data_IF_713681515930
#
_entry.id   IF_713681515930
#
_cell.length_a   1.000
_cell.length_b   1.000
_cell.length_c   1.000
_cell.angle_alpha   90.00
_cell.angle_beta   90.00
_cell.angle_gamma   90.00
#
_symmetry.space_group_name_H-M   'P 1'
#
loop_
_entity.id
_entity.type
_entity.pdbx_description
1 polymer ?
#
# COMPACT_ATOMS: atom_id res chain seq x y z
N UNK A 1 11.15 -10.17 -24.06
CA UNK A 1 12.59 -10.50 -23.49
C UNK A 1 12.32 -10.15 -22.21
N UNK A 2 11.57 -10.67 -21.23
CA UNK A 2 10.94 -12.18 -20.48
C UNK A 2 11.82 -11.98 -19.15
N UNK A 3 10.92 -11.07 -18.43
CA UNK A 3 11.07 -10.04 -16.54
C UNK A 3 10.71 -11.75 -16.18
N UNK A 4 12.11 -12.78 -16.35
CA UNK A 4 12.41 -13.76 -15.45
C UNK A 4 13.63 -13.37 -14.42
N UNK A 5 12.62 -12.18 -13.31
CA UNK A 5 13.79 -11.30 -12.04
C UNK A 5 13.78 -12.24 -11.28
N UNK A 6 14.57 -12.71 -10.30
CA UNK A 6 14.25 -13.16 -8.76
C UNK A 6 13.46 -12.26 -8.07
N UNK A 7 12.75 -12.41 -6.71
CA UNK A 7 12.63 -11.30 -6.20
C UNK A 7 13.50 -10.18 -5.43
N UNK A 8 14.59 -10.60 -5.54
CA UNK A 8 16.06 -10.35 -5.29
C UNK A 8 16.55 -8.90 -6.42
N UNK A 9 16.65 -9.51 -7.23
CA UNK A 9 16.40 -8.67 -8.76
C UNK A 9 15.65 -7.21 -9.11
N UNK A 10 14.26 -7.49 -8.09
CA UNK A 10 12.86 -6.63 -8.24
C UNK A 10 13.45 -5.79 -7.45
N UNK A 11 13.98 -5.68 -6.09
CA UNK A 11 14.23 -4.66 -4.86
C UNK A 11 15.15 -3.72 -5.59
N UNK A 12 16.05 -4.55 -5.72
CA UNK A 12 17.62 -4.20 -6.18
C UNK A 12 17.18 -2.80 -7.27
N UNK A 13 16.41 -3.53 -8.18
CA UNK A 13 15.99 -2.65 -9.40
C UNK A 13 15.33 -1.62 -8.73
N UNK A 14 14.27 -2.03 -8.09
CA UNK A 14 13.57 -0.67 -6.86
C UNK A 14 14.25 0.55 -6.46
N UNK A 15 15.31 0.23 -5.79
CA UNK A 15 16.31 0.80 -4.73
C UNK A 15 16.86 1.83 -5.74
N UNK A 16 17.57 1.10 -6.47
CA UNK A 16 18.36 1.73 -7.64
C UNK A 16 17.14 3.20 -8.59
N UNK A 17 16.28 3.23 -8.92
CA UNK A 17 15.59 3.61 -9.35
C UNK A 17 14.89 5.11 -8.33
N UNK A 18 14.97 4.46 -7.06
CA UNK A 18 14.51 5.33 -5.90
C UNK A 18 15.67 5.75 -5.23
N UNK A 19 17.12 5.84 -5.46
CA UNK A 19 17.92 6.17 -4.48
C UNK A 19 18.01 7.65 -4.16
N UNK A 20 17.86 8.60 -5.50
CA UNK A 20 18.09 9.86 -4.91
C UNK A 20 16.60 10.21 -5.18
N UNK A 21 15.56 10.03 -4.82
CA UNK A 21 14.13 10.49 -5.39
C UNK A 21 13.55 10.51 -3.89
N UNK A 22 12.85 11.52 -3.94
CA UNK A 22 11.75 11.89 -2.64
C UNK A 22 10.21 11.05 -3.25
N UNK A 23 9.53 9.81 -2.82
CA UNK A 23 8.58 8.64 -3.64
C UNK A 23 7.82 8.84 -2.19
N UNK A 24 6.39 8.55 -2.55
CA UNK A 24 5.19 7.89 -1.81
C UNK A 24 5.13 6.52 -2.51
N UNK A 25 5.48 5.54 -1.67
CA UNK A 25 4.75 4.16 -2.41
C UNK A 25 3.88 3.41 -1.58
N UNK A 26 3.07 3.54 -2.25
CA UNK A 26 1.57 2.98 -1.87
C UNK A 26 1.30 1.67 -1.67
N UNK A 27 0.83 0.68 -0.93
CA UNK A 27 1.03 -0.87 -0.95
C UNK A 27 0.33 -1.22 -0.48
N UNK A 28 -0.81 -1.92 -1.51
CA UNK A 28 -2.19 -1.92 -1.40
C UNK A 28 -2.45 -3.63 -0.97
N UNK A 29 -3.84 -3.34 0.29
CA UNK A 29 -4.08 -4.99 0.37
C UNK A 29 -3.68 -5.70 0.38
N UNK A 30 -2.47 -5.32 1.84
CA UNK A 30 -1.44 -6.38 2.18
C UNK A 30 -2.11 -7.30 3.24
N UNK A 31 -3.14 -7.57 3.29
CA UNK A 31 -3.64 -8.50 4.75
C UNK A 31 -3.68 -9.93 4.45
N UNK A 32 -2.76 -10.18 3.27
CA UNK A 32 -2.60 -12.00 3.23
C UNK A 32 -1.13 -12.11 2.81
N UNK A 33 -0.44 -10.96 2.58
CA UNK A 33 0.79 -10.94 2.80
C UNK A 33 1.76 -10.14 3.89
N UNK A 34 1.08 -10.28 4.61
CA UNK A 34 1.67 -9.19 5.51
C UNK A 34 3.11 -9.18 6.63
N UNK A 35 4.02 -10.16 6.70
CA UNK A 35 5.00 -10.51 6.79
C UNK A 35 5.80 -10.63 5.29
N UNK A 36 5.50 -10.91 4.32
CA UNK A 36 6.39 -10.06 3.11
C UNK A 36 6.75 -8.58 3.08
N UNK A 37 5.14 -8.21 2.85
CA UNK A 37 5.24 -6.86 2.77
C UNK A 37 6.14 -5.75 4.02
N UNK A 38 5.88 -6.51 5.28
CA UNK A 38 6.53 -5.88 6.29
C UNK A 38 8.32 -5.83 5.77
N UNK A 39 8.58 -7.14 5.73
CA UNK A 39 10.29 -7.23 4.99
C UNK A 39 10.67 -6.29 3.89
N UNK A 40 9.71 -6.42 3.03
CA UNK A 40 10.22 -5.47 1.81
C UNK A 40 10.24 -4.18 2.12
N UNK A 41 9.15 -3.61 2.97
CA UNK A 41 8.81 -2.57 3.13
C UNK A 41 10.14 -1.61 4.04
N UNK A 42 10.50 -2.75 5.43
CA UNK A 42 11.78 -2.60 6.13
C UNK A 42 13.06 -2.26 5.41
N UNK A 43 13.47 -3.61 4.39
CA UNK A 43 14.45 -3.17 3.43
C UNK A 43 14.45 -2.02 2.40
N UNK A 44 14.02 -1.46 1.30
CA UNK A 44 13.38 -0.64 1.20
C UNK A 44 13.50 0.77 1.70
N UNK A 45 13.08 1.42 3.17
CA UNK A 45 13.27 1.96 3.53
C UNK A 45 14.92 2.28 4.09
N UNK A 46 15.24 1.03 4.02
CA UNK A 46 16.59 1.00 5.10
C UNK A 46 17.86 1.75 4.15
N UNK A 47 17.07 1.28 2.56
CA UNK A 47 17.85 1.78 1.26
C UNK A 47 17.63 2.85 0.90
N UNK A 48 16.94 3.22 0.95
CA UNK A 48 15.87 4.52 0.20
C UNK A 48 15.60 5.39 1.44
N UNK A 49 16.15 6.53 1.80
CA UNK A 49 15.88 7.28 3.07
C UNK A 49 15.01 8.00 2.49
N UNK A 50 14.53 8.64 1.23
CA UNK A 50 13.59 10.01 0.92
C UNK A 50 11.84 9.08 0.28
N UNK A 51 12.21 7.94 0.50
CA UNK A 51 11.41 7.29 0.40
C UNK A 51 10.38 7.20 1.27
N UNK A 52 8.86 7.34 1.53
CA UNK A 52 7.65 7.09 2.56
C UNK A 52 6.70 5.52 1.87
N UNK A 53 6.94 4.99 2.46
CA UNK A 53 5.75 3.99 2.50
C UNK A 53 3.92 3.99 3.12
N UNK A 54 2.90 4.15 2.34
CA UNK A 54 1.57 4.22 3.01
C UNK A 54 1.03 2.11 2.57
N UNK A 55 0.74 2.13 3.42
CA UNK A 55 0.29 0.38 3.36
C UNK A 55 -0.98 0.34 3.78
N UNK A 56 -1.86 -0.32 3.33
CA UNK A 56 -3.29 -1.05 3.22
C UNK A 56 -3.05 -1.96 3.70
N UNK A 57 -3.99 -2.40 4.96
CA UNK A 57 -4.44 -3.55 5.59
C UNK A 57 -5.31 -3.88 6.42
N UNK A 58 -5.74 -4.98 7.17
CA UNK A 58 -6.68 -5.30 7.92
C UNK A 58 -6.12 -5.70 8.94
N UNK A 59 -4.55 -5.28 9.24
CA UNK A 59 -3.81 -5.60 10.44
C UNK A 59 -2.54 -5.04 10.18
N UNK A 60 -1.31 -4.42 11.79
CA UNK A 60 -0.09 -4.11 11.11
C UNK A 60 0.64 -4.59 10.71
N UNK A 61 1.77 -4.05 9.69
CA UNK A 61 2.86 -4.68 9.07
C UNK A 61 3.36 -5.17 10.58
N UNK A 62 3.99 -4.22 11.24
CA UNK A 62 4.64 -5.04 12.57
C UNK A 62 5.71 -4.39 12.35
N UNK A 63 6.10 -3.08 11.79
CA UNK A 63 7.74 -3.07 11.62
C UNK A 63 8.07 -1.75 12.57
N UNK A 64 9.30 -1.60 12.33
CA UNK A 64 9.59 -0.10 13.38
C UNK A 64 9.43 1.12 12.83
N UNK A 65 8.86 1.89 13.29
CA UNK A 65 8.29 3.08 13.24
C UNK A 65 7.34 3.51 12.29
N UNK A 66 6.70 2.51 12.46
CA UNK A 66 5.15 1.95 12.02
C UNK A 66 3.84 3.30 12.34
N UNK A 67 3.31 4.13 11.75
CA UNK A 67 1.99 4.67 11.85
C UNK A 67 0.65 3.83 12.11
N UNK A 68 -0.42 3.70 12.68
CA UNK A 68 -1.37 3.26 12.54
C UNK A 68 -2.44 4.18 12.52
N UNK A 69 -3.10 4.28 10.86
CA UNK A 69 -3.84 4.77 10.65
C UNK A 69 -5.43 4.22 10.55
N UNK A 70 -6.02 4.13 12.17
CA UNK A 70 -7.35 3.39 11.09
C UNK A 70 -8.55 4.09 10.54
N UNK A 71 -8.55 3.26 10.00
CA UNK A 71 -9.87 3.71 9.37
C UNK A 71 -11.17 3.78 9.42
N UNK A 72 -11.76 4.45 10.08
CA UNK A 72 -13.29 4.38 11.18
C UNK A 72 -14.44 4.14 9.82
N UNK A 73 -15.34 3.56 10.17
CA UNK A 73 -16.31 3.30 9.88
C UNK A 73 -16.89 5.00 8.93
N UNK A 74 -17.42 4.79 7.51
CA UNK A 74 -18.12 6.22 7.12
C UNK A 74 -19.61 6.46 8.00
N UNK A 75 -19.81 7.47 8.12
CA UNK A 75 -20.38 8.35 9.10
C UNK A 75 -22.22 7.95 8.41
N UNK A 76 -22.84 7.59 9.43
CA UNK A 76 -24.36 7.01 8.54
C UNK A 76 -24.88 7.93 7.50
N UNK A 77 -25.21 9.53 7.75
CA UNK A 77 -25.40 10.40 6.96
C UNK A 77 -24.70 10.05 5.13
N UNK A 78 -23.59 9.49 5.59
CA UNK A 78 -22.25 9.83 4.21
C UNK A 78 -22.45 8.45 3.82
N UNK A 79 -22.97 7.50 4.72
CA UNK A 79 -23.22 6.04 3.63
C UNK A 79 -24.88 5.78 3.21
N UNK A 80 -25.29 6.58 3.62
CA UNK A 80 -26.72 6.43 3.28
C UNK A 80 -26.90 7.50 1.88
N UNK A 81 -25.68 8.80 1.78
CA UNK A 81 -25.38 9.13 0.41
C UNK A 81 -24.96 8.35 -0.57
N UNK A 82 -23.88 7.67 -0.52
CA UNK A 82 -23.13 6.90 -0.57
C UNK A 82 -23.55 5.80 -1.44
N UNK A 83 -24.56 4.87 -0.69
CA UNK A 83 -25.27 3.88 -1.10
C UNK A 83 -25.95 4.64 -2.29
N UNK A 84 -27.53 5.99 -2.05
CA UNK A 84 -28.02 6.24 -3.01
C UNK A 84 -27.63 6.51 -4.42
N UNK A 85 -26.17 7.42 -4.25
CA UNK A 85 -25.25 7.34 -5.33
C UNK A 85 -25.25 6.45 -6.25
N UNK A 86 -24.92 5.07 -5.38
CA UNK A 86 -24.06 4.43 -6.03
C UNK A 86 -25.66 3.20 -7.07
N UNK A 87 -26.77 3.34 -6.14
CA UNK A 87 -27.97 2.99 -6.92
C UNK A 87 -28.38 3.22 -7.68
N UNK A 88 -28.53 4.63 -7.99
CA UNK A 88 -28.97 5.56 -9.07
C UNK A 88 -28.13 5.59 -10.28
N UNK A 89 -26.51 4.89 -9.89
CA UNK A 89 -25.71 5.31 -11.19
C UNK A 89 -25.35 3.73 -11.36
N UNK A 90 -26.26 2.66 -11.02
CA UNK A 90 -26.39 1.75 -12.02
C UNK A 90 -27.76 1.63 -12.92
N UNK A 91 -27.32 1.29 -14.17
CA UNK A 91 -28.86 1.31 -14.75
C UNK A 91 -28.98 0.41 -15.12
N UNK A 92 -30.32 0.05 -14.92
CA UNK A 92 -31.15 -2.06 -14.97
C UNK A 92 -30.89 -2.03 -16.52
N UNK A 93 -29.95 -3.44 -16.71
CA UNK A 93 -30.25 -3.67 -18.22
C UNK A 93 -31.35 -4.48 -18.50
#
# INVERSE_FOLDING_TARGET
>A
EGLRSTAVDGLDRLCGALEDREALLVLDNCEHLVEDAARFAGLLLGRCPGVRVLATSREALGITGEVLVPVEPLPAEAAQRLFLERARAVRPG
#
